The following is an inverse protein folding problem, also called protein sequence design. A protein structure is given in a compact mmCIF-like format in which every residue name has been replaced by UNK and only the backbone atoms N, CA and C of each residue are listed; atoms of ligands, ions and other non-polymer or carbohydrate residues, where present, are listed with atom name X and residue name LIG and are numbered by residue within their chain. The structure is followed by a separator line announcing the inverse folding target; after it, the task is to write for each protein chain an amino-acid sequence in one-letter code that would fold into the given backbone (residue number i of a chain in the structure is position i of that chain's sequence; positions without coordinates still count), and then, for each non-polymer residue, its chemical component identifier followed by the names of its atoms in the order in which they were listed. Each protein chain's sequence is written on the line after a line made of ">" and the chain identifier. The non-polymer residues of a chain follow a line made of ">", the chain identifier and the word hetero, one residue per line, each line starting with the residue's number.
data_IF_653193639564
#
_entry.id   IF_653193639564
#
_cell.length_a   1.000
_cell.length_b   1.000
_cell.length_c   1.000
_cell.angle_alpha   90.00
_cell.angle_beta   90.00
_cell.angle_gamma   90.00
#
_symmetry.space_group_name_H-M   'P 1'
#
loop_
_entity.id
_entity.type
_entity.pdbx_description
1 polymer ?
#
# COMPACT_ATOMS: atom_id res chain seq x y z
N UNK A 1 11.49 20.24 -14.91
CA UNK A 1 11.36 19.01 -13.92
C UNK A 1 10.09 18.24 -14.89
N UNK A 2 10.22 16.98 -15.33
CA UNK A 2 9.01 16.34 -16.15
C UNK A 2 7.90 16.02 -15.42
N UNK A 3 6.45 16.87 -15.01
CA UNK A 3 5.44 16.20 -14.12
C UNK A 3 4.70 14.70 -14.96
N UNK A 4 5.39 14.56 -16.44
CA UNK A 4 4.84 13.35 -16.60
C UNK A 4 5.37 12.22 -15.83
N UNK A 5 6.82 12.43 -15.49
CA UNK A 5 7.25 10.84 -14.94
C UNK A 5 6.92 10.85 -13.33
N UNK A 6 6.96 11.61 -12.80
CA UNK A 6 5.66 11.62 -11.11
C UNK A 6 4.46 11.18 -11.68
N UNK A 7 3.87 11.65 -12.23
CA UNK A 7 2.33 10.95 -12.46
C UNK A 7 2.41 10.00 -13.00
N UNK A 8 3.39 9.59 -13.94
CA UNK A 8 3.73 7.65 -13.64
C UNK A 8 3.78 7.11 -12.75
N UNK A 9 4.83 7.55 -11.91
CA UNK A 9 5.11 6.95 -10.47
C UNK A 9 3.44 6.73 -9.69
N UNK A 10 3.01 8.03 -9.59
CA UNK A 10 1.85 7.55 -8.38
C UNK A 10 1.06 6.46 -9.20
N UNK A 11 1.06 6.54 -10.55
CA UNK A 11 0.43 5.39 -11.57
C UNK A 11 0.81 4.13 -11.03
N UNK A 12 1.79 4.06 -10.94
CA UNK A 12 2.79 2.55 -10.87
C UNK A 12 2.46 2.35 -9.17
N UNK A 13 2.34 3.79 -8.02
CA UNK A 13 1.64 3.05 -6.99
C UNK A 13 0.56 2.42 -6.87
N UNK A 14 -0.69 3.20 -7.34
CA UNK A 14 -1.38 2.60 -7.58
C UNK A 14 -1.92 1.46 -8.55
N UNK A 15 -0.73 1.06 -9.13
CA UNK A 15 -1.18 -0.56 -10.04
C UNK A 15 -0.97 -1.45 -9.11
N UNK A 16 0.81 -0.78 -8.42
CA UNK A 16 0.86 -2.37 -6.80
C UNK A 16 -0.33 -2.45 -6.24
N UNK A 17 -0.96 -0.80 -5.63
CA UNK A 17 -2.28 -1.00 -4.93
C UNK A 17 -3.40 -1.89 -4.91
N UNK A 18 -3.49 -1.68 -6.14
CA UNK A 18 -4.59 -2.66 -7.11
C UNK A 18 -4.67 -4.33 -7.02
N UNK A 19 -3.37 -4.50 -7.51
CA UNK A 19 -3.17 -5.74 -6.81
C UNK A 19 -2.83 -6.34 -5.50
N UNK A 20 -2.82 -5.51 -4.43
CA UNK A 20 -2.64 -6.17 -3.18
C UNK A 20 -4.69 -5.94 -2.67
N UNK A 21 -5.04 -5.57 -3.53
CA UNK A 21 -6.64 -5.29 -3.53
C UNK A 21 -6.97 -6.31 -3.91
N UNK A 22 -6.56 -7.16 -5.03
CA UNK A 22 -6.89 -8.03 -5.74
C UNK A 22 -6.67 -8.74 -4.93
N UNK A 23 -5.68 -9.60 -4.45
CA UNK A 23 -4.95 -10.50 -3.87
C UNK A 23 -5.97 -10.74 -2.40
N UNK A 24 -6.56 -9.82 -1.49
CA UNK A 24 -7.15 -9.58 -0.76
C UNK A 24 -8.78 -9.91 -0.75
N UNK A 25 -9.31 -9.40 -1.58
CA UNK A 25 -10.86 -9.77 -1.81
C UNK A 25 -10.83 -11.09 -3.21
N UNK A 26 -9.52 -12.12 -3.60
CA UNK A 26 -9.52 -13.41 -4.21
C UNK A 26 -9.86 -13.75 -2.59
N UNK A 27 -8.37 -13.55 -1.75
CA UNK A 27 -8.29 -14.87 -0.77
C UNK A 27 -7.13 -15.84 -1.52
N UNK A 28 -6.75 -15.41 -2.17
CA UNK A 28 -5.87 -16.66 -2.48
C UNK A 28 -4.67 -15.74 -4.07
N UNK A 29 -3.80 -16.90 -4.17
CA UNK A 29 -2.51 -16.05 -4.95
C UNK A 29 -2.89 -15.89 -6.27
N UNK A 30 -2.05 -14.78 -6.67
CA UNK A 30 -1.99 -13.87 -7.61
C UNK A 30 -1.37 -14.62 -9.06
N UNK A 31 -0.15 -15.75 -8.75
CA UNK A 31 0.53 -15.81 -9.18
C UNK A 31 0.25 -17.93 -9.23
N UNK A 32 1.88 -18.17 -9.67
CA UNK A 32 1.97 -19.75 -9.60
C UNK A 32 2.29 -20.07 -8.50
N UNK A 33 3.23 -18.83 -7.29
CA UNK A 33 3.58 -18.64 -6.25
C UNK A 33 2.96 -19.27 -5.17
N UNK A 34 1.84 -19.32 -5.12
CA UNK A 34 0.42 -20.19 -4.12
C UNK A 34 1.21 -19.92 -2.80
N UNK A 35 1.27 -18.71 -2.67
CA UNK A 35 1.86 -18.30 -1.59
C UNK A 35 1.12 -16.39 -1.13
N UNK A 36 0.42 -16.29 -1.08
CA UNK A 36 -0.53 -15.08 -0.77
C UNK A 36 0.02 -14.08 0.10
N UNK A 37 0.73 -14.03 1.03
CA UNK A 37 1.76 -13.87 2.03
C UNK A 37 2.30 -13.22 1.40
N UNK A 38 3.68 -14.00 0.61
CA UNK A 38 4.74 -13.60 0.20
C UNK A 38 4.22 -12.64 -0.73
N UNK A 39 3.16 -12.74 -1.56
CA UNK A 39 2.85 -12.09 -2.89
C UNK A 39 2.21 -10.58 -1.88
N UNK A 40 1.76 -10.46 -1.13
CA UNK A 40 1.82 -8.95 -0.15
C UNK A 40 3.02 -8.63 -0.25
N UNK A 41 3.66 -9.32 0.81
CA UNK A 41 4.49 -8.59 0.82
C UNK A 41 5.45 -8.45 -0.73
N UNK A 42 5.84 -8.52 -1.47
CA UNK A 42 6.60 -8.18 -2.59
C UNK A 42 5.72 -7.06 -3.39
N UNK A 43 4.84 -7.27 -3.18
CA UNK A 43 3.89 -6.02 -3.47
C UNK A 43 3.98 -5.09 -2.70
N UNK A 44 4.13 -4.67 -1.84
CA UNK A 44 4.48 -3.83 -0.75
C UNK A 44 5.72 -2.97 -0.87
N UNK A 45 6.52 -3.96 -1.20
CA UNK A 45 7.98 -3.91 -1.26
C UNK A 45 8.10 -2.78 -2.70
N UNK A 46 7.68 -3.39 -3.99
CA UNK A 46 7.39 -2.63 -4.99
C UNK A 46 6.33 -1.05 -4.75
N UNK A 47 5.40 -1.25 -4.02
CA UNK A 47 5.17 0.38 -3.74
C UNK A 47 6.02 1.33 -2.98
N UNK A 48 6.68 0.42 -2.22
CA UNK A 48 7.47 1.50 -0.94
C UNK A 48 8.68 1.56 -1.82
N UNK A 49 9.04 1.29 -2.80
CA UNK A 49 10.15 1.71 -3.86
C UNK A 49 10.07 2.71 -4.55
N UNK A 50 8.34 2.44 -5.37
CA UNK A 50 7.60 3.48 -6.07
C UNK A 50 7.33 4.79 -5.62
N UNK A 51 7.21 4.63 -4.29
CA UNK A 51 6.95 6.04 -3.34
C UNK A 51 8.18 6.71 -2.89
N UNK A 52 9.29 5.72 -3.14
CA UNK A 52 10.76 6.37 -2.78
C UNK A 52 11.17 7.47 -3.98
N UNK A 53 11.24 6.24 -5.10
CA UNK A 53 11.42 6.83 -6.29
C UNK A 53 10.73 8.48 -6.70
N UNK A 54 9.56 8.21 -6.49
CA UNK A 54 8.43 9.38 -6.67
C UNK A 54 9.05 10.79 -5.98
N UNK A 55 9.63 10.59 -5.11
CA UNK A 55 10.04 11.41 -4.23
C UNK A 55 11.34 11.96 -4.04
N UNK A 56 12.12 11.21 -4.83
CA UNK A 56 13.52 11.69 -5.54
C UNK A 56 13.36 12.18 -6.60
N UNK A 57 12.49 11.93 -7.51
CA UNK A 57 12.30 12.89 -8.79
C UNK A 57 11.96 14.17 -8.55
N UNK A 58 11.23 14.64 -7.27
CA UNK A 58 10.37 15.50 -7.08
C UNK A 58 11.87 16.67 -6.10
N UNK A 59 13.20 16.49 -6.46
CA UNK A 59 14.07 16.71 -5.50
C UNK A 59 14.71 16.43 -4.93
N UNK A 60 14.29 15.43 -4.24
CA UNK A 60 14.89 14.34 -3.39
C UNK A 60 14.88 15.26 -1.51
N UNK A 61 16.29 14.92 -1.26
CA UNK A 61 16.72 15.91 -0.30
C UNK A 61 16.89 17.09 -0.40
N UNK A 62 17.13 17.75 -1.61
CA UNK A 62 17.19 19.22 -2.15
C UNK A 62 16.35 19.54 -2.07
N UNK A 63 15.25 19.47 -2.66
CA UNK A 63 14.19 20.12 -2.21
C UNK A 63 13.57 20.46 -0.70
N UNK A 64 13.10 21.08 -0.27
CA UNK A 64 12.74 21.75 1.33
C UNK A 64 11.46 21.04 1.30
N UNK A 65 10.55 20.72 0.19
CA UNK A 65 9.35 21.04 0.54
C UNK A 65 9.11 19.13 0.87
N UNK A 66 9.83 18.27 -0.35
CA UNK A 66 9.92 17.23 -0.22
C UNK A 66 10.80 16.49 0.87
N UNK A 67 12.10 17.41 1.41
CA UNK A 67 12.54 16.97 2.70
C UNK A 67 11.94 17.01 3.99
N UNK A 68 10.91 17.88 3.98
CA UNK A 68 10.21 18.24 5.17
C UNK A 68 8.64 17.13 4.61
N UNK A 69 8.54 16.96 4.08
CA UNK A 69 7.10 15.40 3.84
C UNK A 69 7.98 13.67 3.80
N UNK A 70 9.22 13.78 3.74
CA UNK A 70 9.87 12.72 4.33
C UNK A 70 9.81 12.93 6.00
N UNK A 71 10.47 13.70 6.23
CA UNK A 71 10.37 14.15 7.68
C UNK A 71 9.55 13.69 8.26
N UNK A 72 8.14 14.35 8.03
CA UNK A 72 6.91 13.64 8.42
C UNK A 72 6.14 12.58 8.26
N UNK A 73 6.68 12.15 7.59
CA UNK A 73 6.65 10.38 6.95
C UNK A 73 7.66 9.45 7.56
N UNK A 74 8.60 9.16 8.59
CA UNK A 74 9.54 8.53 8.80
C UNK A 74 9.30 6.86 8.80
N UNK A 75 8.26 6.77 8.81
CA UNK A 75 7.40 5.57 8.43
C UNK A 75 7.75 4.78 7.25
N UNK A 76 7.98 5.78 6.31
CA UNK A 76 8.41 5.18 5.21
C UNK A 76 9.76 5.83 4.22
N UNK A 77 10.11 6.33 5.21
CA UNK A 77 11.41 7.08 4.55
C UNK A 77 12.85 7.50 5.50
N UNK A 78 12.34 6.45 6.84
CA UNK A 78 13.59 6.83 7.53
C UNK A 78 14.31 5.94 7.25
N UNK A 79 15.87 5.62 8.39
CA UNK A 79 16.81 5.16 7.69
C UNK A 79 16.54 3.38 8.34
N UNK A 80 17.09 2.37 8.34
CA UNK A 80 16.74 0.76 8.47
C UNK A 80 16.71 0.95 10.31
N UNK A 81 18.43 1.13 10.65
CA UNK A 81 17.86 1.74 12.50
C UNK A 81 16.71 2.13 12.89
N UNK A 82 15.98 2.98 12.39
CA UNK A 82 14.77 4.33 12.82
C UNK A 82 13.61 3.67 12.11
N UNK A 83 13.71 2.40 11.57
CA UNK A 83 11.95 1.85 11.50
C UNK A 83 11.35 2.11 10.18
N UNK A 84 12.12 2.92 9.37
CA UNK A 84 11.78 3.50 7.46
C UNK A 84 11.25 2.40 6.71
N UNK A 85 10.34 1.80 6.84
CA UNK A 85 9.91 0.64 6.05
C UNK A 85 10.57 0.03 4.76
N UNK A 86 10.68 1.13 4.10
CA UNK A 86 11.61 1.03 2.59
C UNK A 86 13.00 0.91 2.72
N UNK A 87 13.47 1.74 3.95
CA UNK A 87 14.96 0.84 3.86
C UNK A 87 15.31 -0.27 4.62
N UNK A 88 13.74 -0.51 5.63
CA UNK A 88 14.42 -2.21 6.23
C UNK A 88 13.80 -3.22 5.06
N UNK A 89 13.04 -3.09 3.92
CA UNK A 89 12.79 -3.78 2.99
C UNK A 89 13.83 -4.20 2.02
N UNK A 90 14.82 -2.56 2.04
CA UNK A 90 15.50 -2.81 0.84
C UNK A 90 17.31 -3.35 1.18
N UNK A 91 17.60 -3.29 2.90
CA UNK A 91 18.83 -3.21 3.24
C UNK A 91 18.65 -4.05 4.58
N UNK A 92 17.89 -4.72 5.07
CA UNK A 92 17.61 -4.92 6.52
C UNK A 92 16.94 -6.40 6.23
N UNK A 93 15.66 -6.57 6.11
CA UNK A 93 15.02 -7.62 5.98
C UNK A 93 13.87 -7.77 4.93
N UNK A 94 13.20 -8.45 4.59
CA UNK A 94 11.91 -8.44 4.02
C UNK A 94 10.54 -8.09 5.15
N UNK A 95 9.96 -7.11 4.65
CA UNK A 95 8.49 -6.53 5.31
C UNK A 95 7.86 -7.82 5.35
N UNK A 96 7.24 -8.61 6.12
CA UNK A 96 6.36 -9.72 5.79
C UNK A 96 4.75 -8.99 6.33
N UNK A 97 4.07 -9.24 5.04
CA UNK A 97 2.69 -9.13 5.04
C UNK A 97 2.05 -10.26 5.67
N UNK A 98 1.64 -10.67 6.86
CA UNK A 98 0.67 -11.52 7.28
C UNK A 98 -0.20 -11.31 6.76
N UNK A 99 -1.13 -12.72 6.48
CA UNK A 99 -3.07 -12.20 5.97
C UNK A 99 -2.77 -12.30 7.56
N UNK A 100 -4.12 -11.62 7.91
CA UNK A 100 -4.92 -11.63 9.21
C UNK A 100 -5.93 -12.96 9.23
N UNK A 101 -5.45 -14.30 9.13
CA UNK A 101 -6.42 -15.20 8.63
C UNK A 101 -7.31 -15.73 10.22
N UNK A 102 -7.42 -15.21 10.85
CA UNK A 102 -7.78 -15.21 11.97
C UNK A 102 -8.26 -13.51 12.50
N UNK A 103 -9.73 -13.14 12.71
CA UNK A 103 -10.46 -12.33 12.98
C UNK A 103 -9.48 -11.68 14.29
N UNK A 104 -9.23 -10.16 14.22
CA UNK A 104 -8.51 -10.08 15.80
C UNK A 104 -9.53 -10.74 17.19
N UNK A 105 -8.47 -11.37 17.50
CA UNK A 105 -9.05 -12.02 18.93
C UNK A 105 -9.01 -10.62 19.76
N UNK A 106 -10.73 -10.19 19.60
CA UNK A 106 -11.42 -9.05 20.20
C UNK A 106 -10.62 -7.45 20.14
N UNK A 107 -10.78 -7.01 19.11
CA UNK A 107 -11.08 -5.59 19.29
C UNK A 107 -12.84 -5.65 19.13
N UNK A 108 -13.10 -4.22 19.45
CA UNK A 108 -14.46 -3.98 19.14
C UNK A 108 -14.75 -3.94 17.88
N UNK A 109 -15.73 -4.71 17.40
CA UNK A 109 -15.54 -4.81 15.59
C UNK A 109 -16.62 -4.19 14.85
N UNK A 110 -15.11 -3.32 13.95
CA UNK A 110 -15.58 -2.12 13.61
C UNK A 110 -16.26 -3.35 12.14
N UNK A 111 -17.21 -2.30 11.50
CA UNK A 111 -17.55 -2.66 10.47
C UNK A 111 -16.95 -1.68 8.98
N UNK A 112 -16.35 -2.16 8.17
CA UNK A 112 -15.81 -0.89 7.25
C UNK A 112 -16.22 -1.32 6.11
N UNK A 113 -17.29 -0.24 5.68
CA UNK A 113 -17.96 -0.26 4.01
C UNK A 113 -17.11 0.49 3.07
N UNK A 114 -16.65 -0.58 2.51
CA UNK A 114 -15.22 0.07 1.08
C UNK A 114 -16.59 -0.13 -0.15
N UNK A 115 -16.69 1.68 -0.42
CA UNK A 115 -16.94 1.76 -1.54
C UNK A 115 -15.72 1.68 -3.41
N UNK A 116 -14.99 1.29 -2.68
CA UNK A 116 -13.58 0.93 -3.69
C UNK A 116 -13.79 0.44 -4.87
N UNK A 117 -13.53 1.07 -6.01
CA UNK A 117 -13.86 0.05 -7.52
C UNK A 117 -12.96 -1.43 -7.32
N UNK A 118 -13.79 -2.29 -7.32
CA UNK A 118 -13.01 -3.28 -7.47
C UNK A 118 -12.19 -3.95 -8.45
N UNK A 119 -10.85 -4.54 -8.57
CA UNK A 119 -10.12 -4.47 -9.14
C UNK A 119 -10.33 -5.30 -10.17
N UNK A 120 -9.79 -4.71 -11.42
CA UNK A 120 -10.62 -5.84 -12.89
C UNK A 120 -10.23 -7.44 -12.80
N UNK A 121 -8.81 -7.80 -12.48
CA UNK A 121 -8.48 -8.65 -12.39
C UNK A 121 -9.73 -9.83 -11.66
N UNK A 122 -10.19 -8.87 -10.57
CA UNK A 122 -11.48 -10.26 -9.57
C UNK A 122 -12.72 -9.64 -10.32
N UNK A 123 -13.06 -8.84 -11.43
CA UNK A 123 -14.85 -8.45 -11.42
C UNK A 123 -15.19 -9.52 -12.06
N UNK A 124 -15.75 -10.55 -11.18
CA UNK A 124 -17.14 -11.23 -11.80
C UNK A 124 -18.17 -10.67 -12.92
N UNK A 125 -18.64 -11.18 -13.93
CA UNK A 125 -19.39 -10.74 -14.46
C UNK A 125 -20.79 -10.48 -13.34
N UNK A 126 -21.28 -9.14 -13.02
CA UNK A 126 -22.67 -9.10 -12.58
C UNK A 126 -23.55 -9.27 -12.52
N UNK A 127 -24.01 -10.39 -11.56
CA UNK A 127 -25.47 -11.36 -12.26
C UNK A 127 -26.25 -10.15 -10.57
N UNK A 128 -27.28 -10.07 -11.60
CA UNK A 128 -28.48 -9.39 -10.35
C UNK A 128 -28.60 -8.20 -9.40
N UNK A 129 -29.56 -7.30 -9.82
CA UNK A 129 -30.18 -6.25 -9.08
C UNK A 129 -30.37 -6.46 -7.57
N UNK A 130 -29.93 -5.76 -6.69
CA UNK A 130 -30.88 -5.48 -5.35
C UNK A 130 -30.28 -6.97 -4.12
N UNK A 131 -29.08 -7.02 -4.45
CA UNK A 131 -28.96 -8.24 -3.19
C UNK A 131 -27.43 -6.92 -2.68
N UNK A 132 -27.50 -6.81 -0.97
CA UNK A 132 -25.93 -6.31 -0.41
C UNK A 132 -25.59 -7.72 -0.41
N UNK A 133 -24.20 -8.08 -0.75
CA UNK A 133 -23.49 -8.70 -0.51
C UNK A 133 -22.33 -8.25 0.68
N UNK A 134 -22.67 -8.80 1.54
CA UNK A 134 -20.98 -9.15 2.43
C UNK A 134 -20.07 -9.85 2.46
N UNK A 135 -19.08 -9.35 1.61
CA UNK A 135 -17.93 -10.08 1.54
C UNK A 135 -16.69 -10.03 3.01
N UNK A 136 -16.76 -11.07 3.85
CA UNK A 136 -15.33 -11.20 4.29
C UNK A 136 -14.07 -11.57 3.84
N UNK A 137 -13.23 -11.04 3.68
CA UNK A 137 -12.09 -11.19 3.12
C UNK A 137 -10.65 -11.28 3.49
N UNK A 138 -9.76 -11.74 3.44
CA UNK A 138 -8.55 -11.81 4.48
C UNK A 138 -7.88 -9.92 4.00
N UNK A 139 -7.54 -9.72 5.06
CA UNK A 139 -6.83 -8.69 5.25
C UNK A 139 -5.33 -8.78 5.33
N UNK A 140 -4.30 -7.97 4.33
CA UNK A 140 -3.05 -8.03 4.60
C UNK A 140 -2.26 -6.86 5.53
N UNK A 141 -1.72 -7.16 6.71
CA UNK A 141 -1.32 -6.31 7.84
C UNK A 141 0.09 -6.34 7.54
N UNK A 142 0.85 -5.08 8.35
CA UNK A 142 2.30 -5.17 8.38
C UNK A 142 2.26 -4.28 10.44
N UNK A 143 3.39 -5.19 10.43
CA UNK A 143 3.43 -4.62 12.12
C UNK A 143 4.82 -3.76 12.14
N UNK A 144 4.46 -2.63 12.91
CA UNK A 144 5.62 -1.77 12.85
C UNK A 144 4.80 -0.83 14.43
N UNK A 145 6.43 -0.65 15.03
CA UNK A 145 6.66 -0.28 16.33
C UNK A 145 5.36 -0.92 17.35
N UNK A 146 5.20 -2.39 16.90
CA UNK A 146 3.81 -2.85 17.94
C UNK A 146 2.68 -2.92 17.17
N UNK A 147 2.19 -1.99 16.49
CA UNK A 147 1.55 -1.53 15.89
C UNK A 147 0.68 -2.05 14.67
N UNK A 148 -0.44 -3.03 14.46
CA UNK A 148 -0.89 -3.17 13.32
C UNK A 148 -1.71 -2.45 12.45
N UNK A 149 -0.74 -2.20 11.05
CA UNK A 149 -1.71 -1.42 10.25
C UNK A 149 -1.92 -2.09 8.69
N UNK A 150 -3.29 -1.99 8.44
CA UNK A 150 -3.29 -2.58 6.87
C UNK A 150 -2.63 -1.37 5.88
N UNK A 151 -2.51 -2.67 4.76
CA UNK A 151 -1.45 -2.51 3.83
C UNK A 151 -2.13 -1.19 3.25
N UNK A 152 -3.16 -1.82 2.36
CA UNK A 152 -3.98 -0.95 1.64
C UNK A 152 -4.15 0.30 2.02
N UNK A 153 -4.49 0.54 3.30
CA UNK A 153 -4.66 2.09 4.41
C UNK A 153 -3.60 3.17 4.20
N UNK A 154 -2.51 2.19 4.56
CA UNK A 154 -1.36 2.81 4.69
C UNK A 154 -0.97 3.07 3.65
N UNK A 155 -0.58 2.48 2.76
CA UNK A 155 -0.12 3.12 1.54
C UNK A 155 -1.22 3.62 0.44
N UNK A 156 -2.48 3.24 0.71
CA UNK A 156 -3.01 4.43 -0.16
C UNK A 156 -3.26 6.01 0.55
N UNK A 157 -3.43 5.80 2.22
CA UNK A 157 -3.08 7.69 2.60
C UNK A 157 -1.85 8.14 1.76
N UNK A 158 -0.87 7.54 2.03
CA UNK A 158 0.87 7.63 1.40
C UNK A 158 1.03 8.33 0.03
N UNK A 159 -0.15 7.06 -0.57
CA UNK A 159 0.03 7.92 -2.16
C UNK A 159 -0.97 9.08 -2.54
N UNK A 160 -1.99 9.24 -1.35
CA UNK A 160 -2.43 10.18 -1.59
C UNK A 160 -1.70 11.59 -1.13
N UNK A 161 -1.14 11.66 -0.24
CA UNK A 161 -0.40 12.62 0.49
C UNK A 161 0.77 13.58 0.06
N UNK A 162 1.03 12.16 -0.93
CA UNK A 162 2.40 12.53 -2.55
C UNK A 162 1.72 13.44 -3.30
N UNK A 163 0.62 12.61 -3.88
CA UNK A 163 -0.30 13.36 -4.84
C UNK A 163 -0.45 14.47 -4.44
N UNK A 164 -0.96 15.21 -3.32
CA UNK A 164 -0.96 16.38 -2.95
C UNK A 164 0.52 17.32 -2.67
N UNK A 165 1.32 16.76 -2.75
CA UNK A 165 2.54 17.31 -2.30
C UNK A 165 2.94 18.01 -3.79
N UNK A 166 2.98 16.97 -4.24
CA UNK A 166 3.22 17.08 -6.25
C UNK A 166 1.86 18.50 -7.06
N UNK A 167 1.10 18.46 -6.40
CA UNK A 167 0.03 20.11 -6.26
C UNK A 167 0.56 20.48 -6.11
N UNK A 168 1.14 20.88 -4.82
CA UNK A 168 1.68 22.30 -4.38
C UNK A 168 3.29 22.40 -4.48
N UNK A 169 3.97 21.60 -5.15
CA UNK A 169 5.33 21.81 -5.88
C UNK A 169 4.91 22.27 -7.36
N UNK A 170 3.93 22.25 -7.82
CA UNK A 170 3.99 22.19 -9.17
C UNK A 170 2.82 23.49 -9.59
#
# INVERSE_FOLDING_TARGET
>A
MDIKSYRLKISEANFFLELITALEKRGNSLTHHDNPDEEASFLLSAVLNTLYSATEMLGGKQEPMVKKFRESHPLFYAGSGKGGLRNTTVHVTHVEAASLGRLPQKSPGSVRLNFERTPKLIQEKATSQGRLTLNFTPIFVVEIDGQVERIVDLVSTQIFELGKLVLDVT
#
